data_IF_584062838442
#
_entry.id   IF_584062838442
#
_cell.length_a   1.000
_cell.length_b   1.000
_cell.length_c   1.000
_cell.angle_alpha   90.00
_cell.angle_beta   90.00
_cell.angle_gamma   90.00
#
_symmetry.space_group_name_H-M   'P 1'
#
loop_
_entity.id
_entity.type
_entity.pdbx_description
1 polymer ?
#
# COMPACT_ATOMS: atom_id res chain seq x y z
N UNK A 1 32.32 -48.39 61.81
CA UNK A 1 30.57 -48.98 62.11
C UNK A 1 29.54 -48.93 61.28
N UNK A 2 29.50 -49.48 60.29
CA UNK A 2 28.14 -50.16 59.31
C UNK A 2 27.13 -50.07 60.50
N UNK A 3 25.53 -50.73 60.04
CA UNK A 3 25.62 -51.16 58.99
C UNK A 3 23.76 -50.95 58.73
N UNK A 4 23.61 -50.88 57.36
CA UNK A 4 22.09 -51.32 56.67
C UNK A 4 21.07 -50.39 55.81
N UNK A 5 21.42 -50.21 54.89
CA UNK A 5 20.80 -51.09 54.04
C UNK A 5 18.90 -51.21 54.12
N UNK A 6 18.13 -50.61 53.47
CA UNK A 6 16.80 -51.14 52.74
C UNK A 6 16.60 -50.96 51.23
N UNK A 7 16.56 -51.18 50.32
CA UNK A 7 16.08 -50.47 49.10
C UNK A 7 14.48 -50.91 48.90
N UNK A 8 13.49 -49.71 48.64
CA UNK A 8 12.56 -49.58 47.95
C UNK A 8 12.90 -49.97 46.85
N UNK A 9 12.02 -50.12 45.83
CA UNK A 9 11.86 -50.47 44.36
C UNK A 9 10.47 -49.45 43.97
N UNK A 10 10.77 -48.83 42.49
CA UNK A 10 9.65 -47.85 42.43
C UNK A 10 8.56 -48.50 41.99
N UNK A 11 7.54 -48.16 41.91
CA UNK A 11 6.05 -48.63 41.54
C UNK A 11 5.94 -48.08 40.35
N UNK A 12 5.49 -48.69 39.38
CA UNK A 12 5.19 -48.16 37.77
C UNK A 12 4.26 -46.95 37.65
N UNK A 13 5.27 -46.03 37.11
CA UNK A 13 4.27 -44.59 36.78
C UNK A 13 3.53 -44.97 35.19
N UNK A 14 1.99 -44.69 35.30
CA UNK A 14 1.15 -44.68 34.02
C UNK A 14 1.27 -43.76 33.09
N UNK A 15 1.70 -44.52 31.91
CA UNK A 15 2.38 -43.82 30.25
C UNK A 15 0.75 -42.83 30.36
N UNK A 16 1.95 -41.40 30.11
CA UNK A 16 1.13 -39.81 29.66
C UNK A 16 1.65 -39.61 28.21
N UNK A 17 1.14 -40.60 27.35
CA UNK A 17 1.60 -40.54 26.35
C UNK A 17 -0.31 -39.47 25.37
N UNK A 18 -0.75 -39.01 26.43
CA UNK A 18 -2.00 -38.04 25.71
C UNK A 18 -2.18 -36.59 25.54
N UNK A 19 -0.98 -36.28 26.17
CA UNK A 19 -0.64 -34.63 26.23
C UNK A 19 0.78 -33.57 25.06
N UNK A 20 1.01 -34.97 24.71
CA UNK A 20 1.91 -33.78 24.02
C UNK A 20 1.30 -34.06 21.97
N UNK A 21 0.46 -34.70 21.82
CA UNK A 21 -0.21 -34.47 20.79
C UNK A 21 -1.32 -33.55 20.57
N UNK A 22 -1.96 -33.19 21.46
CA UNK A 22 -2.72 -32.18 21.74
C UNK A 22 -2.25 -30.64 21.64
N UNK A 23 -1.07 -30.61 21.99
CA UNK A 23 0.00 -29.17 21.79
C UNK A 23 0.58 -29.04 20.68
N UNK A 24 0.71 -29.94 19.75
CA UNK A 24 1.46 -30.20 18.56
C UNK A 24 0.05 -29.70 17.20
N UNK A 25 -1.06 -30.14 17.40
CA UNK A 25 -2.32 -29.77 16.87
C UNK A 25 -2.64 -28.31 16.87
N UNK A 26 -2.39 -28.35 18.08
CA UNK A 26 -3.01 -26.49 18.40
C UNK A 26 -1.74 -25.31 17.64
N UNK A 27 -0.48 -25.93 17.77
CA UNK A 27 0.07 -25.43 17.47
C UNK A 27 0.08 -25.11 15.80
N UNK A 28 0.16 -26.05 14.99
CA UNK A 28 -0.01 -26.48 14.09
C UNK A 28 -1.23 -25.63 13.08
N UNK A 29 -2.49 -25.55 14.05
CA UNK A 29 -3.70 -25.06 13.19
C UNK A 29 -3.38 -23.30 13.66
N UNK A 30 -2.73 -23.26 14.66
CA UNK A 30 -2.46 -21.45 14.96
C UNK A 30 -1.76 -21.22 13.95
N UNK A 31 -0.51 -21.77 13.83
CA UNK A 31 0.72 -21.49 12.22
C UNK A 31 0.02 -21.23 11.13
N UNK A 32 -1.06 -22.55 10.66
CA UNK A 32 -1.88 -22.21 9.34
C UNK A 32 -3.04 -21.14 9.37
N UNK A 33 -3.50 -20.80 10.80
CA UNK A 33 -4.26 -19.46 10.69
C UNK A 33 -3.55 -18.54 10.78
N UNK A 34 -2.72 -18.21 11.57
CA UNK A 34 -1.59 -17.21 11.47
C UNK A 34 -1.01 -16.80 9.75
N UNK A 35 -0.48 -18.12 9.46
CA UNK A 35 -0.35 -17.72 7.70
C UNK A 35 -1.03 -17.43 6.85
N UNK A 36 -2.65 -17.53 6.67
CA UNK A 36 -3.56 -17.47 5.94
C UNK A 36 -3.53 -15.93 6.47
N UNK A 37 -3.72 -15.25 7.68
CA UNK A 37 -3.71 -13.95 7.66
C UNK A 37 -2.32 -13.15 7.36
N UNK A 38 -1.59 -13.78 6.98
CA UNK A 38 0.00 -12.86 6.87
C UNK A 38 -0.43 -12.85 5.40
N UNK A 39 -0.74 -13.84 4.52
CA UNK A 39 -0.63 -13.80 2.87
C UNK A 39 -1.82 -12.36 2.27
N UNK A 40 -3.03 -12.92 3.39
CA UNK A 40 -3.99 -11.81 3.41
C UNK A 40 -3.66 -10.23 3.42
N UNK A 41 -3.42 -10.25 4.43
CA UNK A 41 -2.34 -8.81 4.54
C UNK A 41 -1.07 -8.36 3.67
N UNK A 42 -0.82 -9.36 3.45
CA UNK A 42 0.37 -9.13 1.82
C UNK A 42 -0.37 -8.93 0.50
N UNK A 43 -1.75 -9.41 0.50
CA UNK A 43 -2.51 -9.53 -0.51
C UNK A 43 -3.13 -8.04 -0.89
N UNK A 44 -3.31 -7.59 0.72
CA UNK A 44 -4.14 -6.29 0.64
C UNK A 44 -2.83 -5.07 0.54
N UNK A 45 -1.86 -5.28 1.19
CA UNK A 45 -0.67 -4.11 0.88
C UNK A 45 -0.55 -3.71 -0.85
N UNK A 46 -0.35 -5.47 -1.62
CA UNK A 46 0.18 -5.17 -2.54
C UNK A 46 -1.05 -4.82 -3.49
N UNK A 47 -2.67 -4.73 -3.01
CA UNK A 47 -3.38 -3.94 -4.11
C UNK A 47 -3.43 -3.21 -3.46
N UNK A 48 -3.01 -2.41 -2.62
CA UNK A 48 -2.95 -0.94 -1.95
C UNK A 48 -2.16 0.00 -1.63
N UNK A 49 -0.96 0.71 -2.90
CA UNK A 49 -0.05 1.10 -3.51
C UNK A 49 -0.25 2.53 -3.38
N UNK A 50 -1.58 3.05 -2.87
CA UNK A 50 -1.97 4.33 -2.59
C UNK A 50 -3.06 4.97 -2.19
N UNK A 51 -3.63 5.71 -1.48
CA UNK A 51 -4.00 6.29 -0.52
C UNK A 51 -5.63 5.67 -1.10
N UNK A 52 -6.22 5.97 -2.75
CA UNK A 52 -7.49 5.83 -3.44
C UNK A 52 -7.26 4.51 -3.99
N UNK A 53 -6.44 3.55 -3.93
CA UNK A 53 -6.08 1.63 -4.02
C UNK A 53 -6.67 1.39 -2.48
N UNK A 54 -6.20 1.71 -1.88
CA UNK A 54 -6.42 1.20 -0.25
C UNK A 54 -8.07 1.51 0.06
N UNK A 55 -8.29 2.14 0.04
CA UNK A 55 -9.95 2.87 0.13
C UNK A 55 -11.30 1.51 -0.39
N UNK A 56 -10.66 1.67 -1.78
CA UNK A 56 -11.30 0.55 -2.94
C UNK A 56 -10.79 -0.74 -2.68
N UNK A 57 -9.21 -0.70 -2.26
CA UNK A 57 -9.84 -2.58 -1.56
C UNK A 57 -10.03 -2.99 -0.51
N UNK A 58 -10.04 -1.77 0.03
CA UNK A 58 -11.19 -1.87 1.39
C UNK A 58 -12.61 -1.83 1.58
N UNK A 59 -12.88 -1.40 0.84
CA UNK A 59 -13.93 -1.18 -0.14
C UNK A 59 -14.60 -2.70 -0.15
N UNK A 60 -13.72 -3.27 -1.26
CA UNK A 60 -14.00 -4.87 -1.91
C UNK A 60 -14.27 -5.83 -0.71
N UNK A 61 -13.41 -5.52 -0.23
CA UNK A 61 -13.26 -6.75 1.35
C UNK A 61 -14.54 -6.45 1.71
N UNK A 62 -15.01 -5.27 2.39
CA UNK A 62 -16.50 -4.95 3.09
C UNK A 62 -17.37 -5.37 2.18
N UNK A 63 -17.69 -5.55 0.67
CA UNK A 63 -18.34 -5.81 -0.18
C UNK A 63 -18.87 -7.35 -0.27
N UNK A 64 -17.79 -7.92 0.19
CA UNK A 64 -17.14 -9.54 0.06
C UNK A 64 -17.82 -9.98 1.07
N UNK A 65 -18.01 -9.37 2.53
CA UNK A 65 -18.09 -9.53 3.62
C UNK A 65 -19.86 -9.24 4.08
N UNK A 66 -20.71 -8.63 2.36
CA UNK A 66 -21.91 -8.24 2.71
C UNK A 66 -22.47 -7.01 2.91
N UNK A 67 -21.31 -5.84 3.13
CA UNK A 67 -21.63 -4.24 3.29
C UNK A 67 -22.13 -3.98 1.87
N UNK A 68 -23.14 -2.84 1.99
CA UNK A 68 -23.41 -2.42 0.84
C UNK A 68 -23.04 -0.78 0.63
N UNK A 69 -22.39 -0.57 -0.73
CA UNK A 69 -21.80 0.49 -0.62
C UNK A 69 -22.83 1.73 -0.69
N UNK A 70 -22.95 2.79 -0.49
CA UNK A 70 -23.71 3.62 -0.54
C UNK A 70 -22.82 4.80 -1.46
N UNK A 71 -23.70 5.73 -2.38
CA UNK A 71 -23.12 6.71 -3.17
C UNK A 71 -22.77 8.22 -2.17
N UNK A 72 -22.14 8.60 -2.01
CA UNK A 72 -21.72 9.98 -1.40
C UNK A 72 -22.84 10.30 -1.73
N UNK A 73 -23.51 10.70 -2.86
CA UNK A 73 -24.55 11.83 -3.05
C UNK A 73 -26.23 11.61 -2.68
N UNK A 74 -26.02 9.99 -1.87
CA UNK A 74 -26.88 9.41 -1.76
C UNK A 74 -27.48 9.82 -0.07
N UNK A 75 -28.94 9.19 -0.19
CA UNK A 75 -29.73 9.73 1.32
C UNK A 75 -29.75 8.42 2.13
N UNK A 76 -29.13 9.29 3.03
CA UNK A 76 -28.84 8.13 4.11
C UNK A 76 -29.75 8.61 5.51
N UNK A 77 -31.08 8.67 5.08
CA UNK A 77 -32.05 8.53 6.31
C UNK A 77 -32.52 7.36 6.39
N UNK A 78 -32.24 6.32 5.49
CA UNK A 78 -32.29 4.82 6.17
C UNK A 78 -31.21 4.11 5.55
N UNK A 79 -30.09 4.55 6.04
CA UNK A 79 -28.57 3.52 6.23
C UNK A 79 -29.26 2.36 6.29
N UNK A 80 -28.62 0.92 5.47
CA UNK A 80 -28.44 -0.22 5.66
C UNK A 80 -27.91 -0.88 6.79
N UNK A 81 -28.21 -1.65 7.61
CA UNK A 81 -27.28 -2.23 9.27
C UNK A 81 -26.21 -2.58 8.96
N UNK A 82 -25.42 -2.76 7.59
CA UNK A 82 -24.05 -2.77 7.48
C UNK A 82 -23.94 -2.14 6.19
N UNK A 83 -23.21 -1.20 5.88
CA UNK A 83 -22.71 -0.35 4.93
C UNK A 83 -21.31 0.61 4.94
N UNK A 84 -21.03 0.92 3.91
CA UNK A 84 -20.04 1.25 3.41
C UNK A 84 -19.82 2.79 2.46
N UNK A 85 -19.21 3.85 2.51
CA UNK A 85 -18.83 4.77 1.54
C UNK A 85 -17.51 5.25 1.45
N UNK A 86 -17.17 4.96 0.04
CA UNK A 86 -15.90 5.08 -0.50
C UNK A 86 -15.81 6.69 -1.41
N UNK A 87 -15.07 7.70 -1.02
CA UNK A 87 -14.45 8.99 -1.27
C UNK A 87 -13.35 9.33 -1.26
N UNK A 88 -12.47 9.27 -2.86
CA UNK A 88 -11.68 9.53 -3.15
C UNK A 88 -10.60 8.36 -2.40
N UNK A 89 -9.35 9.00 -1.42
CA UNK A 89 -8.57 7.71 -0.68
C UNK A 89 -9.06 7.64 0.61
N UNK A 90 -10.83 8.00 1.05
CA UNK A 90 -11.22 7.96 2.05
C UNK A 90 -12.45 6.34 2.28
N UNK A 91 -12.31 5.85 3.23
CA UNK A 91 -13.47 4.86 3.40
C UNK A 91 -14.13 4.82 4.84
N UNK A 92 -15.44 5.10 4.81
CA UNK A 92 -16.01 4.82 6.02
C UNK A 92 -17.19 3.52 5.86
N UNK A 93 -17.02 2.74 7.14
CA UNK A 93 -17.73 2.07 7.09
C UNK A 93 -18.63 1.67 8.57
N UNK A 94 -20.11 1.29 8.37
CA UNK A 94 -20.92 0.91 9.71
C UNK A 94 -21.27 -0.59 9.95
N UNK A 95 -21.11 -1.11 10.68
CA UNK A 95 -22.45 -1.96 11.00
C UNK A 95 -23.03 -2.31 12.65
N UNK A 96 -24.58 -2.40 12.44
CA UNK A 96 -25.11 -2.47 13.71
C UNK A 96 -26.53 -1.48 13.24
N UNK A 97 -27.67 -1.84 13.44
CA UNK A 97 -28.43 -1.91 13.77
C UNK A 97 -29.32 -0.28 13.74
N UNK A 98 -30.06 0.42 12.94
CA UNK A 98 -30.08 2.14 13.32
C UNK A 98 -30.72 2.65 14.05
N UNK A 99 -31.64 1.91 14.73
CA UNK A 99 -32.57 1.53 15.92
C UNK A 99 -32.28 1.61 17.14
N UNK A 100 -30.75 1.52 16.96
CA UNK A 100 -29.70 1.33 18.70
C UNK A 100 -29.14 2.22 18.73
N UNK A 101 -29.71 3.10 18.16
CA UNK A 101 -29.12 4.91 18.16
C UNK A 101 -28.65 4.95 20.13
N UNK A 102 -29.35 4.57 20.90
CA UNK A 102 -29.34 4.72 22.33
C UNK A 102 -27.98 4.11 22.38
N UNK A 103 -27.16 3.19 22.18
CA UNK A 103 -26.19 2.14 22.84
C UNK A 103 -24.79 2.90 21.96
N UNK A 104 -23.98 2.79 23.03
CA UNK A 104 -22.60 3.28 22.59
C UNK A 104 -21.97 2.84 21.67
N UNK A 105 -21.45 3.75 20.79
CA UNK A 105 -20.84 3.41 19.33
C UNK A 105 -19.55 3.09 19.57
N UNK A 106 -18.94 2.05 19.10
CA UNK A 106 -17.20 1.66 19.01
C UNK A 106 -16.56 2.51 17.66
N UNK A 107 -15.47 3.31 17.36
CA UNK A 107 -15.23 4.04 16.47
C UNK A 107 -13.70 3.54 16.13
N UNK A 108 -13.47 3.17 15.36
CA UNK A 108 -11.83 2.74 14.74
C UNK A 108 -11.60 3.71 13.53
N UNK A 109 -10.36 4.29 13.84
CA UNK A 109 -9.92 5.02 12.94
C UNK A 109 -8.25 4.53 12.22
N UNK A 110 -8.43 4.70 11.21
CA UNK A 110 -6.47 4.71 10.82
C UNK A 110 -6.42 5.46 9.23
N UNK A 111 -5.37 5.83 8.98
CA UNK A 111 -5.13 6.48 8.33
C UNK A 111 -4.62 5.42 6.66
N UNK A 112 -4.99 5.96 5.47
CA UNK A 112 -4.76 5.21 4.01
C UNK A 112 -3.81 5.50 3.64
N UNK A 113 -3.00 6.98 3.64
CA UNK A 113 -2.29 7.08 2.84
C UNK A 113 -0.82 6.45 3.89
N UNK A 114 0.33 6.57 2.91
CA UNK A 114 1.45 6.47 3.15
C UNK A 114 2.76 7.29 2.75
N UNK A 115 3.87 7.43 3.49
CA UNK A 115 5.07 8.48 3.18
C UNK A 115 5.52 7.56 1.53
N UNK A 116 6.30 8.46 0.69
CA UNK A 116 6.67 8.42 -0.43
C UNK A 116 6.71 9.51 -1.25
N UNK A 117 6.72 9.31 -2.84
CA UNK A 117 7.17 10.14 -3.12
C UNK A 117 6.50 10.93 -4.16
N UNK A 118 5.95 11.73 -4.35
CA UNK A 118 4.55 12.11 -5.07
C UNK A 118 5.42 13.13 -6.38
N UNK A 119 4.53 12.62 -7.52
CA UNK A 119 5.24 13.00 -8.77
C UNK A 119 4.61 14.37 -8.90
N UNK A 120 5.47 15.76 -9.54
CA UNK A 120 4.50 16.73 -9.28
C UNK A 120 3.90 16.91 -10.73
N UNK A 121 3.09 18.24 -11.03
CA UNK A 121 2.11 18.16 -11.93
C UNK A 121 3.13 18.62 -13.12
N UNK A 122 4.25 19.11 -13.20
CA UNK A 122 5.16 19.20 -14.29
C UNK A 122 6.62 18.39 -14.10
N UNK A 123 6.35 17.09 -14.34
CA UNK A 123 7.29 16.14 -13.80
C UNK A 123 8.66 15.88 -14.61
N UNK A 124 8.69 16.35 -16.16
CA UNK A 124 9.10 16.02 -16.59
C UNK A 124 10.55 17.04 -16.57
N UNK A 125 11.31 16.05 -16.87
CA UNK A 125 13.47 16.82 -16.34
C UNK A 125 14.33 15.88 -16.95
N UNK A 126 15.48 16.32 -17.07
CA UNK A 126 16.50 15.48 -17.67
C UNK A 126 17.60 16.12 -17.16
N UNK A 127 18.82 14.89 -17.00
CA UNK A 127 20.09 15.45 -17.02
C UNK A 127 20.97 14.75 -17.33
N UNK A 128 21.93 15.22 -18.18
CA UNK A 128 23.60 14.04 -18.99
C UNK A 128 22.86 12.84 -20.00
N UNK A 129 21.66 12.98 -20.07
CA UNK A 129 21.19 12.03 -21.32
C UNK A 129 20.25 11.01 -19.92
N UNK A 130 19.47 11.23 -19.56
CA UNK A 130 19.11 10.59 -18.36
C UNK A 130 17.71 11.37 -18.51
N UNK A 131 16.62 10.55 -19.14
CA UNK A 131 15.53 11.01 -18.49
C UNK A 131 14.42 11.03 -16.62
N UNK A 132 14.37 11.82 -16.57
CA UNK A 132 13.80 11.79 -14.94
C UNK A 132 12.64 12.18 -14.65
N UNK A 133 11.96 12.00 -13.38
CA UNK A 133 10.69 12.69 -12.84
C UNK A 133 10.95 13.65 -12.01
N UNK A 134 9.91 14.60 -11.91
CA UNK A 134 10.04 15.37 -10.67
C UNK A 134 8.98 15.14 -9.78
N UNK A 135 10.03 14.99 -8.14
CA UNK A 135 9.05 14.25 -6.91
C UNK A 135 9.07 15.19 -5.82
N UNK A 136 8.45 15.12 -5.33
CA UNK A 136 8.44 16.03 -4.04
C UNK A 136 8.27 14.53 -2.61
N UNK A 137 8.96 14.86 -1.55
CA UNK A 137 8.86 14.13 -0.67
C UNK A 137 7.44 14.06 -0.18
N UNK A 138 7.05 12.85 0.28
CA UNK A 138 5.48 13.06 0.72
C UNK A 138 5.71 12.35 2.24
N UNK A 139 5.38 13.05 3.36
CA UNK A 139 5.64 12.49 4.86
C UNK A 139 6.61 12.04 5.47
N UNK A 140 6.87 11.76 6.60
CA UNK A 140 8.35 11.08 6.89
C UNK A 140 8.64 10.14 6.61
N UNK A 141 9.31 9.84 5.52
CA UNK A 141 9.90 8.94 4.47
C UNK A 141 11.09 8.48 5.08
N UNK A 142 11.58 7.37 5.48
CA UNK A 142 13.09 7.50 5.32
C UNK A 142 13.27 7.26 3.45
N UNK A 143 14.18 8.25 3.15
CA UNK A 143 14.18 8.70 1.93
C UNK A 143 15.35 7.33 1.30
N UNK A 144 16.54 7.34 2.35
CA UNK A 144 17.20 6.69 1.86
C UNK A 144 16.96 4.76 1.59
N UNK A 145 15.68 4.65 1.85
CA UNK A 145 15.29 3.52 1.41
C UNK A 145 14.58 3.17 0.12
N UNK A 146 14.24 4.86 -0.38
CA UNK A 146 14.11 4.48 -1.84
C UNK A 146 15.23 4.33 -3.03
N UNK A 147 16.79 4.83 -2.51
CA UNK A 147 17.99 4.24 -3.33
C UNK A 147 17.85 3.02 -3.70
N UNK A 148 18.58 2.43 -4.98
CA UNK A 148 18.44 1.34 -5.87
C UNK A 148 17.49 0.59 -6.04
N UNK A 149 16.44 1.23 -5.37
CA UNK A 149 15.14 0.28 -5.58
C UNK A 149 14.37 -0.13 -7.38
N UNK A 150 13.94 -0.68 -7.67
CA UNK A 150 13.00 -0.92 -9.02
C UNK A 150 11.53 -0.22 -8.25
N UNK A 151 11.06 0.99 -8.83
CA UNK A 151 9.66 1.71 -8.25
C UNK A 151 9.19 1.76 -9.52
N UNK A 152 7.78 1.63 -9.19
CA UNK A 152 6.70 1.81 -10.63
C UNK A 152 6.15 3.44 -10.08
N UNK A 153 4.81 3.70 -10.78
CA UNK A 153 3.57 4.43 -10.33
C UNK A 153 2.35 3.92 -10.24
N UNK A 154 1.72 5.03 -9.07
CA UNK A 154 0.47 4.25 -8.81
C UNK A 154 -0.14 5.69 -8.03
N UNK A 155 -1.57 5.44 -8.67
CA UNK A 155 -2.33 6.70 -8.22
C UNK A 155 -3.47 7.04 -8.74
N UNK A 156 -3.85 8.33 -9.45
CA UNK A 156 -5.23 8.42 -9.92
C UNK A 156 -4.69 9.13 -11.38
N UNK A 157 -5.80 8.93 -12.22
CA UNK A 157 -5.36 9.88 -13.50
C UNK A 157 -6.76 10.46 -13.65
N UNK A 158 -7.06 11.91 -13.97
CA UNK A 158 -8.02 12.71 -14.35
C UNK A 158 -8.27 12.57 -15.48
N UNK A 159 -8.86 12.38 -16.87
CA UNK A 159 -9.22 12.20 -17.99
C UNK A 159 -10.48 13.27 -18.67
N UNK A 160 -10.32 13.57 -19.84
CA UNK A 160 -11.51 13.58 -20.63
C UNK A 160 -12.35 12.87 -20.64
N UNK A 161 -13.56 13.09 -20.55
CA UNK A 161 -14.69 12.07 -21.03
C UNK A 161 -16.09 12.64 -20.97
N UNK A 162 -15.84 12.78 -22.44
CA UNK A 162 -17.47 13.13 -23.14
C UNK A 162 -18.64 12.41 -22.90
N UNK A 163 -18.36 11.65 -22.52
CA UNK A 163 -19.81 10.80 -21.91
C UNK A 163 -20.23 10.67 -20.52
N UNK A 164 -19.45 11.41 -19.57
CA UNK A 164 -19.61 11.57 -18.55
C UNK A 164 -20.24 12.96 -18.38
N UNK A 165 -21.51 13.36 -17.55
CA UNK A 165 -22.24 14.86 -16.89
C UNK A 165 -21.38 15.85 -16.66
N UNK A 166 -20.01 15.24 -15.71
CA UNK A 166 -19.14 16.43 -15.68
C UNK A 166 -17.91 16.65 -16.65
N UNK A 167 -17.87 15.86 -18.01
CA UNK A 167 -16.84 15.99 -19.30
C UNK A 167 -15.72 15.53 -18.34
N UNK A 168 -15.17 14.49 -17.30
CA UNK A 168 -14.44 14.02 -16.99
C UNK A 168 -14.83 12.89 -16.07
N UNK A 169 -13.64 11.78 -16.10
CA UNK A 169 -13.03 10.66 -15.63
C UNK A 169 -12.15 10.35 -14.72
N UNK A 170 -12.18 9.85 -13.61
CA UNK A 170 -10.92 9.47 -12.75
C UNK A 170 -10.82 8.00 -13.28
N UNK A 171 -9.49 7.48 -13.31
CA UNK A 171 -8.74 6.27 -13.34
C UNK A 171 -7.81 6.01 -12.40
N UNK A 172 -7.67 4.98 -11.36
CA UNK A 172 -6.77 4.16 -11.04
C UNK A 172 -5.56 4.02 -11.76
N UNK A 173 -4.94 3.76 -11.74
CA UNK A 173 -2.97 3.35 -12.58
C UNK A 173 -2.28 2.72 -11.20
N UNK A 174 -2.28 1.44 -11.80
CA UNK A 174 -0.66 0.84 -11.47
C UNK A 174 -0.06 -0.20 -12.37
N UNK A 175 0.81 0.34 -13.44
CA UNK A 175 1.34 -0.14 -14.24
C UNK A 175 2.22 -1.28 -12.94
N UNK A 176 2.55 -2.64 -13.90
CA UNK A 176 3.32 -3.39 -13.22
C UNK A 176 4.47 -3.06 -13.94
N UNK A 177 5.84 -3.73 -13.12
CA UNK A 177 7.07 -3.88 -13.23
C UNK A 177 8.18 -2.33 -12.67
N UNK A 178 8.99 -2.56 -13.17
CA UNK A 178 9.81 -1.88 -12.58
C UNK A 178 9.72 -0.23 -13.61
N UNK A 179 9.55 0.69 -13.57
CA UNK A 179 9.60 1.86 -13.88
C UNK A 179 10.61 3.42 -14.17
N UNK A 180 10.98 3.23 -12.43
CA UNK A 180 11.68 4.13 -12.17
C UNK A 180 12.79 3.78 -10.95
N UNK A 181 13.74 4.23 -10.66
CA UNK A 181 15.21 4.26 -10.14
C UNK A 181 15.38 5.57 -9.72
N UNK A 182 15.43 5.82 -8.34
CA UNK A 182 16.49 6.82 -8.04
C UNK A 182 18.33 6.40 -7.73
N UNK A 183 18.76 6.49 -8.56
CA UNK A 183 20.17 5.62 -8.24
C UNK A 183 21.03 6.44 -6.81
N UNK A 184 21.29 5.66 -6.42
CA UNK A 184 22.79 5.73 -5.61
C UNK A 184 23.64 5.98 -6.00
N UNK A 185 24.71 6.85 -5.69
CA UNK A 185 26.00 7.15 -6.25
C UNK A 185 26.68 6.08 -5.81
N UNK A 186 27.85 5.52 -6.50
CA UNK A 186 29.41 4.70 -6.11
C UNK A 186 30.56 5.53 -5.21
N UNK A 187 30.63 4.91 -4.13
CA UNK A 187 31.32 5.54 -3.18
C UNK A 187 32.91 6.38 -4.00
N UNK A 188 33.18 5.75 -5.25
CA UNK A 188 33.95 6.69 -5.81
C UNK A 188 33.36 8.13 -6.30
N UNK A 189 32.17 8.15 -6.47
CA UNK A 189 31.65 10.07 -6.22
C UNK A 189 30.57 10.18 -5.09
N UNK A 190 31.25 9.69 -4.19
CA UNK A 190 30.55 10.28 -2.58
C UNK A 190 31.49 9.30 -2.00
N UNK A 191 32.72 9.54 -1.88
CA UNK A 191 33.48 9.68 -0.57
C UNK A 191 33.53 9.27 0.62
N UNK A 192 32.80 10.49 1.19
CA UNK A 192 32.39 10.61 2.61
C UNK A 192 31.34 9.77 3.18
N UNK A 193 30.71 8.71 2.38
CA UNK A 193 29.53 8.04 2.79
C UNK A 193 29.63 7.18 3.77
N UNK A 194 30.85 6.54 4.09
CA UNK A 194 31.54 5.67 4.55
C UNK A 194 31.80 6.24 6.52
N UNK A 195 31.73 7.26 6.13
CA UNK A 195 32.78 8.12 7.24
C UNK A 195 31.69 9.00 7.95
N UNK A 196 30.66 9.67 6.81
CA UNK A 196 30.23 10.91 7.42
C UNK A 196 28.78 10.33 7.66
N UNK A 197 28.56 9.04 6.94
CA UNK A 197 26.72 8.62 6.41
C UNK A 197 26.57 9.42 5.46
N UNK A 198 25.34 8.69 4.77
CA UNK A 198 24.66 9.40 3.74
C UNK A 198 23.84 10.49 3.39
N UNK A 199 24.12 11.38 2.93
CA UNK A 199 23.63 12.89 3.16
C UNK A 199 22.91 13.06 2.21
N UNK A 200 21.58 12.97 2.11
CA UNK A 200 20.02 13.19 0.78
C UNK A 200 19.75 14.63 1.00
N UNK A 201 20.22 15.58 -0.53
CA UNK A 201 18.99 16.60 -0.61
C UNK A 201 17.68 16.07 -1.20
N UNK A 202 16.79 15.94 -1.23
CA UNK A 202 14.67 15.55 -1.12
C UNK A 202 15.47 16.08 -2.89
N UNK A 203 15.16 17.41 -2.75
CA UNK A 203 15.06 17.99 -4.15
C UNK A 203 16.48 17.76 -5.26
N UNK A 204 17.42 17.65 -4.72
CA UNK A 204 18.25 17.52 -5.61
C UNK A 204 18.32 15.80 -5.95
N UNK A 205 18.51 15.05 -5.43
CA UNK A 205 19.03 13.32 -5.47
C UNK A 205 17.56 12.77 -5.57
N UNK A 206 16.54 12.94 -4.96
CA UNK A 206 15.48 11.69 -4.81
C UNK A 206 14.79 12.21 -6.67
N UNK A 207 15.34 12.37 -7.37
CA UNK A 207 14.83 12.24 -9.04
C UNK A 207 14.63 11.09 -9.69
N UNK A 208 13.48 10.47 -9.61
CA UNK A 208 13.83 9.07 -10.26
C UNK A 208 14.27 8.79 -11.77
N UNK A 209 14.67 8.35 -12.49
CA UNK A 209 15.65 7.73 -13.48
C UNK A 209 14.47 6.96 -14.33
N UNK A 210 13.83 7.16 -15.61
CA UNK A 210 12.66 6.58 -16.05
C UNK A 210 13.11 6.29 -17.83
N UNK A 211 14.03 6.73 -18.03
CA UNK A 211 14.76 6.44 -19.62
C UNK A 211 15.84 7.38 -19.53
N UNK A 212 16.38 7.22 -21.12
CA UNK A 212 17.16 7.37 -21.39
C UNK A 212 17.23 8.41 -22.61
N UNK A 213 18.35 9.51 -22.87
CA UNK A 213 17.56 10.32 -23.66
C UNK A 213 17.81 12.15 -23.45
N UNK A 214 17.18 13.41 -24.25
CA UNK A 214 16.72 14.48 -23.96
C UNK A 214 15.38 14.42 -22.72
N UNK A 215 15.20 15.05 -21.73
CA UNK A 215 14.56 15.24 -21.24
C UNK A 215 13.07 16.12 -22.24
N UNK A 216 12.03 15.57 -22.21
CA UNK A 216 10.93 16.31 -23.33
C UNK A 216 9.95 16.22 -22.55
N UNK A 217 9.41 17.24 -22.75
CA UNK A 217 8.10 17.85 -21.78
C UNK A 217 6.62 17.55 -22.37
N UNK A 218 6.37 16.51 -21.83
CA UNK A 218 5.37 15.67 -22.07
C UNK A 218 5.23 14.51 -21.89
N UNK A 219 6.52 14.03 -21.53
CA UNK A 219 6.82 12.37 -21.28
C UNK A 219 5.80 12.02 -20.67
N UNK A 220 5.64 11.61 -19.76
CA UNK A 220 4.97 11.65 -18.28
C UNK A 220 3.32 10.94 -19.05
N UNK A 221 2.52 12.59 -19.65
CA UNK A 221 1.73 12.60 -19.94
C UNK A 221 1.08 11.54 -21.12
N UNK A 222 1.84 11.35 -21.88
CA UNK A 222 2.15 10.51 -23.19
C UNK A 222 2.17 8.93 -22.42
N UNK A 223 2.63 9.11 -21.75
CA UNK A 223 3.07 7.37 -21.28
C UNK A 223 1.44 6.69 -20.67
N UNK A 224 0.99 7.83 -19.78
CA UNK A 224 -0.32 7.86 -18.88
C UNK A 224 -1.89 7.87 -20.27
N UNK A 225 -0.98 8.46 -21.28
CA UNK A 225 -2.40 8.25 -22.48
C UNK A 225 -2.23 6.88 -23.14
N UNK A 226 -1.03 6.52 -23.58
CA UNK A 226 -0.90 5.15 -23.89
C UNK A 226 -1.26 3.88 -22.77
N UNK A 227 -1.07 4.20 -21.63
CA UNK A 227 -1.48 2.80 -20.56
C UNK A 227 -2.94 2.68 -20.08
N UNK A 228 -3.96 4.43 -20.41
CA UNK A 228 -5.15 3.88 -20.49
C UNK A 228 -5.90 4.27 -21.81
N UNK A 229 -5.03 3.79 -22.90
CA UNK A 229 -5.69 3.49 -24.16
C UNK A 229 -6.45 4.84 -24.57
N UNK A 230 -6.01 6.42 -24.23
CA UNK A 230 -6.62 7.57 -24.66
C UNK A 230 -6.34 7.98 -25.81
N UNK A 231 -7.32 8.40 -26.86
CA UNK A 231 -7.13 9.19 -28.38
C UNK A 231 -6.17 10.22 -28.78
N UNK A 232 -5.48 10.81 -27.27
CA UNK A 232 -4.70 11.11 -27.04
C UNK A 232 -3.71 11.96 -26.12
N UNK A 233 -2.65 12.23 -25.66
CA UNK A 233 -2.10 12.95 -24.62
C UNK A 233 -2.73 13.93 -23.70
N UNK A 234 -3.68 14.74 -24.41
CA UNK A 234 -4.11 15.64 -24.28
C UNK A 234 -5.46 15.74 -23.15
N UNK A 235 -5.94 14.16 -23.28
CA UNK A 235 -7.10 13.57 -22.78
C UNK A 235 -6.52 13.65 -21.55
N UNK A 236 -5.58 13.80 -21.05
CA UNK A 236 -5.02 13.52 -19.78
C UNK A 236 -4.97 14.87 -19.05
N UNK A 237 -5.96 15.01 -17.88
CA UNK A 237 -6.12 16.74 -17.49
C UNK A 237 -4.97 17.23 -16.35
N UNK A 238 -4.69 15.84 -15.47
CA UNK A 238 -4.06 16.23 -14.47
C UNK A 238 -3.88 14.21 -13.92
N UNK A 239 -2.93 14.65 -12.61
CA UNK A 239 -2.67 13.75 -12.26
C UNK A 239 -2.58 14.02 -10.61
N UNK A 240 -3.08 12.25 -9.70
CA UNK A 240 -2.43 12.24 -8.41
C UNK A 240 -1.42 10.69 -8.18
N UNK A 241 -0.03 10.75 -8.37
CA UNK A 241 0.43 9.62 -8.52
C UNK A 241 2.01 10.07 -7.27
N UNK A 242 2.01 8.82 -7.25
CA UNK A 242 3.55 8.15 -6.00
C UNK A 242 4.00 7.37 -6.47
N UNK A 243 5.48 7.38 -5.99
CA UNK A 243 6.40 6.13 -6.69
C UNK A 243 7.30 5.50 -5.34
#
# INVERSE_FOLDING_TARGET
>A
MDPRHQARTPDSAPSGRADSDRADSDGAAVVGTASVHCAALSDFIERSPTPWHAARAGGDLLAGAGFIELGVSQDFDSPPEKGFVVRDGSLVAWSGHPAAAATATRMIGAHTDSPGLRIRPRPDTGRAGLRQLAVEVYGGALINSWLDRDLTLAGRVTVSDGDSPSGLRTELVHPRGPLLRVPQLAVHLDRDVNTEGLKLNPQQHLKPVWGLGSDSEGDLREFLAELLVLPSPESVLGWDLCA
#
